data_IF_005704405067
#
_entry.id   IF_005704405067
#
_cell.length_a   1.000
_cell.length_b   1.000
_cell.length_c   1.000
_cell.angle_alpha   90.00
_cell.angle_beta   90.00
_cell.angle_gamma   90.00
#
_symmetry.space_group_name_H-M   'P 1'
#
loop_
_entity.id
_entity.type
_entity.pdbx_description
1 polymer ?
#
# COMPACT_ATOMS: atom_id res chain seq x y z
N UNK A 1 15.02 -38.17 23.02
CA UNK A 1 15.20 -37.30 22.24
C UNK A 1 14.86 -36.56 21.28
N UNK A 2 13.81 -36.68 21.01
CA UNK A 2 12.70 -36.94 19.71
C UNK A 2 11.49 -36.32 20.00
N UNK A 3 10.77 -36.06 21.46
CA UNK A 3 9.61 -36.07 21.87
C UNK A 3 9.66 -33.99 21.80
N UNK A 4 10.81 -33.64 22.44
CA UNK A 4 10.62 -31.73 22.69
C UNK A 4 11.24 -31.14 20.84
N UNK A 5 11.18 -32.20 19.87
CA UNK A 5 10.98 -31.35 18.71
C UNK A 5 9.52 -31.17 18.29
N UNK A 6 9.07 -32.21 18.74
CA UNK A 6 7.07 -32.46 18.41
C UNK A 6 6.30 -31.30 19.34
N UNK A 7 7.12 -30.75 20.30
CA UNK A 7 6.42 -30.26 21.13
C UNK A 7 6.38 -28.24 20.61
N UNK A 8 8.13 -28.06 20.45
CA UNK A 8 8.32 -26.88 19.97
C UNK A 8 7.70 -27.02 18.90
N UNK A 9 7.58 -27.31 17.75
CA UNK A 9 6.76 -27.27 16.76
C UNK A 9 5.44 -27.22 16.80
N UNK A 10 4.67 -27.31 17.73
CA UNK A 10 3.46 -27.11 17.91
C UNK A 10 2.68 -25.64 18.27
N UNK A 11 4.51 -25.07 19.05
CA UNK A 11 3.19 -23.85 19.58
C UNK A 11 3.83 -23.20 18.59
N UNK A 12 4.65 -23.33 17.42
CA UNK A 12 4.94 -22.67 16.28
C UNK A 12 3.50 -22.42 15.39
N UNK A 13 3.18 -23.43 14.96
CA UNK A 13 1.97 -23.99 14.32
C UNK A 13 0.84 -23.27 15.06
N UNK A 14 0.74 -23.34 16.23
CA UNK A 14 -0.36 -22.71 17.30
C UNK A 14 -0.14 -20.99 16.68
N UNK A 15 0.66 -20.52 17.03
CA UNK A 15 0.59 -19.00 16.84
C UNK A 15 0.65 -19.08 15.41
N UNK A 16 1.04 -19.71 14.57
CA UNK A 16 0.33 -19.31 13.01
C UNK A 16 -1.05 -19.42 12.79
N UNK A 17 -1.89 -20.53 13.91
CA UNK A 17 -3.03 -21.03 13.29
C UNK A 17 -3.66 -19.81 14.20
N UNK A 18 -3.60 -19.15 15.35
CA UNK A 18 -3.96 -18.16 15.80
C UNK A 18 -4.13 -16.43 14.70
N UNK A 19 -2.81 -16.68 14.38
CA UNK A 19 -2.56 -15.91 13.64
C UNK A 19 -4.07 -15.29 12.33
N UNK A 20 -3.79 -16.75 11.32
CA UNK A 20 -4.27 -16.93 10.38
C UNK A 20 -5.80 -16.61 11.08
N UNK A 21 -6.88 -17.13 12.16
CA UNK A 21 -7.79 -17.28 12.57
C UNK A 21 -7.95 -15.43 12.93
N UNK A 22 -7.05 -15.10 13.01
CA UNK A 22 -7.33 -13.31 13.72
C UNK A 22 -7.75 -12.91 12.24
N UNK A 23 -6.67 -13.19 11.37
CA UNK A 23 -6.80 -12.28 9.94
C UNK A 23 -8.08 -12.64 9.05
N UNK A 24 -8.71 -14.46 9.22
CA UNK A 24 -9.96 -14.49 8.84
C UNK A 24 -10.91 -15.04 9.97
N UNK A 25 -11.11 -14.07 10.75
CA UNK A 25 -12.38 -13.95 11.58
C UNK A 25 -14.13 -14.65 10.72
N UNK A 26 -13.63 -13.44 9.74
CA UNK A 26 -15.12 -14.38 8.99
C UNK A 26 -15.32 -15.58 8.36
N UNK A 27 -14.31 -16.84 8.09
CA UNK A 27 -14.17 -17.99 7.83
C UNK A 27 -14.56 -18.89 8.83
N UNK A 28 -14.23 -18.31 10.17
CA UNK A 28 -14.59 -18.77 11.48
C UNK A 28 -15.99 -18.39 12.41
N UNK A 29 -16.80 -18.06 11.69
CA UNK A 29 -18.42 -17.92 12.35
C UNK A 29 -18.70 -19.27 13.30
N UNK A 30 -18.91 -18.72 14.59
CA UNK A 30 -18.85 -19.79 15.66
C UNK A 30 -19.87 -21.08 15.52
N UNK A 31 -20.39 -20.83 14.74
CA UNK A 31 -21.91 -21.73 14.63
C UNK A 31 -20.82 -22.78 13.59
N UNK A 32 -20.09 -23.01 12.76
CA UNK A 32 -19.06 -24.03 12.53
C UNK A 32 -17.94 -24.57 13.83
N UNK A 33 -17.03 -23.37 14.48
CA UNK A 33 -16.72 -24.08 15.49
C UNK A 33 -17.17 -25.07 16.40
N UNK A 34 -18.35 -25.23 16.88
CA UNK A 34 -18.94 -25.46 17.71
C UNK A 34 -19.36 -27.01 17.46
N UNK A 35 -19.10 -27.85 16.26
CA UNK A 35 -19.37 -28.99 15.61
C UNK A 35 -18.40 -29.69 15.89
N UNK A 36 -17.08 -29.72 15.51
CA UNK A 36 -15.77 -30.21 16.03
C UNK A 36 -15.62 -30.65 17.45
N UNK A 37 -16.23 -30.50 18.68
CA UNK A 37 -15.58 -30.80 19.25
C UNK A 37 -16.14 -32.50 20.17
N UNK A 38 -17.00 -32.82 19.08
CA UNK A 38 -17.75 -33.64 19.54
C UNK A 38 -17.97 -35.06 18.79
N UNK A 39 -17.59 -35.43 17.22
CA UNK A 39 -17.17 -36.56 16.74
C UNK A 39 -16.09 -37.39 16.12
N UNK A 40 -16.31 -38.62 15.69
CA UNK A 40 -15.37 -38.87 15.29
C UNK A 40 -14.04 -38.25 14.63
N UNK A 41 -12.91 -39.02 14.58
CA UNK A 41 -11.79 -37.94 13.41
C UNK A 41 -12.28 -38.35 12.45
N UNK A 42 -12.54 -39.44 11.85
CA UNK A 42 -13.58 -39.11 10.75
C UNK A 42 -14.10 -38.01 10.08
N UNK A 43 -15.19 -37.84 10.62
CA UNK A 43 -16.28 -37.14 10.70
C UNK A 43 -15.44 -35.37 10.75
N UNK A 44 -14.77 -35.25 11.62
CA UNK A 44 -13.90 -34.03 11.66
C UNK A 44 -12.59 -33.88 10.36
N UNK A 45 -12.66 -34.75 9.72
CA UNK A 45 -11.82 -35.07 8.72
C UNK A 45 -12.61 -34.45 7.36
N UNK A 46 -13.91 -35.18 7.58
CA UNK A 46 -14.81 -34.91 6.38
C UNK A 46 -15.51 -33.40 6.72
N UNK A 47 -15.50 -32.65 7.72
CA UNK A 47 -15.61 -31.36 7.55
C UNK A 47 -14.66 -30.23 7.47
N UNK A 48 -13.13 -31.09 7.55
CA UNK A 48 -12.25 -30.02 7.09
C UNK A 48 -11.74 -30.24 5.43
N UNK A 49 -12.19 -31.77 4.85
CA UNK A 49 -12.16 -31.30 3.29
C UNK A 49 -13.36 -30.48 2.73
N UNK A 50 -15.00 -30.76 3.35
CA UNK A 50 -15.77 -29.79 2.96
C UNK A 50 -15.54 -28.42 3.00
N UNK A 51 -14.71 -27.94 4.30
CA UNK A 51 -14.28 -26.65 3.95
C UNK A 51 -12.95 -26.25 3.49
N UNK A 52 -12.15 -26.67 2.95
CA UNK A 52 -11.07 -26.96 1.64
C UNK A 52 -11.51 -26.91 0.68
N UNK A 53 -12.47 -27.62 -0.08
CA UNK A 53 -13.67 -27.25 -1.26
C UNK A 53 -14.01 -26.30 -1.61
N UNK A 54 -14.47 -25.40 -0.56
CA UNK A 54 -15.54 -24.17 -0.42
C UNK A 54 -14.53 -23.35 -0.42
N UNK A 55 -12.94 -23.26 0.13
CA UNK A 55 -12.27 -22.04 0.35
C UNK A 55 -11.61 -22.28 -1.23
N UNK A 56 -11.22 -23.19 -1.54
CA UNK A 56 -10.33 -23.61 -3.19
C UNK A 56 -11.55 -23.11 -3.84
N UNK A 57 -13.11 -23.35 -4.42
CA UNK A 57 -13.52 -22.77 -4.77
C UNK A 57 -13.64 -21.26 -5.13
N UNK A 58 -13.99 -20.57 -4.06
CA UNK A 58 -14.31 -18.89 -3.48
C UNK A 58 -12.92 -18.33 -3.93
N UNK A 59 -11.74 -19.14 -3.87
CA UNK A 59 -10.61 -18.19 -4.09
C UNK A 59 -10.12 -18.42 -6.01
N UNK A 60 -10.47 -19.36 -6.27
CA UNK A 60 -10.52 -19.36 -7.86
C UNK A 60 -11.47 -18.65 -8.73
N UNK A 61 -12.94 -18.08 -8.00
CA UNK A 61 -13.56 -17.18 -8.55
C UNK A 61 -13.17 -16.04 -7.98
N UNK A 62 -12.23 -15.76 -7.19
CA UNK A 62 -11.69 -14.52 -6.98
C UNK A 62 -10.25 -14.05 -8.23
N UNK A 63 -9.74 -15.35 -8.27
CA UNK A 63 -8.76 -15.03 -8.76
C UNK A 63 -8.87 -15.24 -10.72
N UNK A 64 -10.07 -15.71 -10.89
CA UNK A 64 -10.92 -15.23 -12.28
C UNK A 64 -11.10 -13.99 -12.49
N UNK A 65 -12.33 -13.50 -11.46
CA UNK A 65 -12.11 -12.24 -11.17
C UNK A 65 -10.81 -11.25 -11.39
N UNK A 66 -10.07 -11.47 -10.75
CA UNK A 66 -8.78 -10.56 -10.89
C UNK A 66 -7.84 -10.69 -12.03
N UNK A 67 -7.78 -12.21 -12.98
CA UNK A 67 -7.83 -11.58 -14.22
C UNK A 67 -8.72 -10.69 -15.12
N UNK A 68 -9.91 -11.02 -14.89
CA UNK A 68 -10.52 -10.07 -15.94
C UNK A 68 -10.62 -8.99 -15.90
N UNK A 69 -9.88 -8.50 -14.44
CA UNK A 69 -10.06 -6.78 -14.44
C UNK A 69 -8.90 -6.30 -14.46
N UNK A 70 -7.78 -7.32 -14.28
CA UNK A 70 -6.23 -6.68 -14.82
C UNK A 70 -6.53 -7.02 -16.52
N UNK A 71 -7.01 -7.75 -17.23
CA UNK A 71 -7.65 -7.46 -18.85
C UNK A 71 -7.61 -6.29 -18.73
N UNK A 72 -8.51 -5.60 -18.67
CA UNK A 72 -9.34 -4.58 -18.26
C UNK A 72 -8.80 -3.45 -18.22
N UNK A 73 -8.21 -3.62 -16.97
CA UNK A 73 -6.73 -2.34 -16.49
C UNK A 73 -5.91 -2.12 -17.53
N UNK A 74 -5.50 -3.45 -18.70
CA UNK A 74 -3.88 -3.56 -19.26
C UNK A 74 -4.59 -2.73 -20.53
N UNK A 75 -6.40 -2.72 -21.18
CA UNK A 75 -6.60 -2.37 -22.40
C UNK A 75 -7.06 -0.70 -21.96
N UNK A 76 -7.60 -0.41 -20.98
CA UNK A 76 -7.44 0.94 -20.39
C UNK A 76 -5.67 1.83 -20.63
N UNK A 77 -4.89 1.39 -20.03
CA UNK A 77 -3.55 1.55 -20.09
C UNK A 77 -2.99 1.63 -21.50
N UNK A 78 -3.54 0.88 -22.45
CA UNK A 78 -2.58 0.27 -24.24
C UNK A 78 -4.35 1.70 -24.93
N UNK A 79 -5.03 2.20 -24.38
CA UNK A 79 -6.11 3.05 -25.11
C UNK A 79 -6.02 4.18 -24.82
N UNK A 80 -5.48 4.84 -23.55
CA UNK A 80 -5.73 6.21 -23.30
C UNK A 80 -4.55 6.77 -23.88
N UNK A 81 -3.53 6.55 -25.10
CA UNK A 81 -2.55 7.74 -25.40
C UNK A 81 -1.45 7.66 -24.13
N UNK A 82 -1.17 7.01 -22.97
CA UNK A 82 -0.47 6.82 -22.10
C UNK A 82 1.06 6.53 -23.28
N UNK A 83 1.84 7.26 -22.75
CA UNK A 83 3.69 6.61 -23.22
C UNK A 83 3.77 5.16 -22.90
N UNK A 84 3.20 4.73 -22.53
CA UNK A 84 3.75 3.38 -22.09
C UNK A 84 2.42 2.04 -22.54
N UNK A 85 2.79 1.35 -23.36
CA UNK A 85 2.07 0.66 -24.27
C UNK A 85 1.40 -0.77 -22.88
N UNK A 86 1.55 -0.68 -21.73
CA UNK A 86 1.37 -1.93 -21.13
C UNK A 86 1.52 -1.45 -19.71
N UNK A 87 -0.06 -1.74 -18.45
CA UNK A 87 0.35 -1.74 -16.97
C UNK A 87 1.66 -1.73 -16.31
N UNK A 88 1.66 -0.73 -15.39
CA UNK A 88 2.86 -1.65 -14.22
C UNK A 88 2.98 -2.56 -13.50
N UNK A 89 1.65 -3.30 -13.28
CA UNK A 89 1.57 -4.12 -12.89
C UNK A 89 2.02 -5.99 -13.32
N UNK A 90 2.14 -5.30 -14.65
CA UNK A 90 2.36 -6.54 -16.03
C UNK A 90 3.73 -7.19 -15.41
N UNK A 91 4.89 -6.23 -15.50
CA UNK A 91 5.85 -7.25 -15.07
C UNK A 91 6.17 -7.09 -13.30
N UNK A 92 6.84 -8.27 -12.93
CA UNK A 92 7.13 -8.84 -12.01
C UNK A 92 8.65 -7.74 -11.40
N UNK A 93 8.58 -7.13 -10.12
CA UNK A 93 9.40 -6.69 -9.52
C UNK A 93 9.97 -6.78 -8.46
N UNK A 94 9.19 -7.81 -8.20
CA UNK A 94 10.25 -8.57 -6.58
C UNK A 94 10.98 -9.20 -6.74
N UNK A 95 12.45 -9.45 -5.92
CA UNK A 95 13.48 -10.03 -5.82
C UNK A 95 12.89 -11.61 -5.85
N UNK A 96 13.48 -11.87 -6.66
CA UNK A 96 13.71 -13.58 -6.99
C UNK A 96 14.93 -14.41 -5.65
N UNK A 97 15.95 -12.98 -5.29
CA UNK A 97 16.99 -13.11 -4.77
C UNK A 97 16.87 -11.79 -3.86
N UNK A 98 17.97 -11.90 -2.88
CA UNK A 98 18.21 -10.54 -2.28
C UNK A 98 19.43 -10.27 -2.96
N UNK A 99 19.61 -10.24 -4.61
CA UNK A 99 20.98 -10.04 -4.92
C UNK A 99 20.55 -8.97 -6.31
N UNK A 100 19.41 -9.71 -6.55
CA UNK A 100 18.77 -9.30 -7.85
C UNK A 100 18.10 -7.93 -8.11
N UNK A 101 18.49 -7.25 -8.69
CA UNK A 101 17.79 -5.68 -9.30
C UNK A 101 18.60 -4.48 -9.42
N UNK A 102 18.54 -3.46 -10.26
CA UNK A 102 19.52 -2.35 -10.26
C UNK A 102 18.41 -0.98 -9.30
N UNK A 103 17.38 -1.86 -8.84
CA UNK A 103 16.34 -1.00 -7.79
C UNK A 103 17.07 -1.40 -6.34
N UNK A 104 17.72 -0.51 -5.69
CA UNK A 104 18.08 -1.62 -4.33
C UNK A 104 16.92 -1.57 -3.38
N UNK A 105 16.39 -2.55 -3.20
CA UNK A 105 14.94 -3.13 -3.01
C UNK A 105 15.45 -3.12 -1.12
N UNK A 106 16.46 -2.79 -0.65
CA UNK A 106 16.39 -2.72 0.86
C UNK A 106 16.09 -1.33 0.82
N UNK A 107 14.74 -1.99 1.22
CA UNK A 107 13.41 -0.48 1.60
C UNK A 107 13.76 -0.22 3.33
N UNK A 108 14.01 1.12 2.70
CA UNK A 108 14.54 1.61 3.76
C UNK A 108 13.48 2.67 3.38
N UNK A 109 12.58 3.59 4.75
CA UNK A 109 11.81 4.67 4.49
C UNK A 109 12.67 6.07 3.56
N UNK A 110 13.96 6.10 4.09
CA UNK A 110 14.62 7.14 3.09
C UNK A 110 14.42 6.60 1.59
N UNK A 111 14.59 5.79 0.95
CA UNK A 111 14.95 5.13 -0.57
C UNK A 111 12.83 6.11 -0.91
N UNK A 112 12.09 5.75 -0.12
CA UNK A 112 10.69 6.18 -0.71
C UNK A 112 10.78 7.62 -0.28
N UNK A 113 11.06 8.56 0.28
CA UNK A 113 10.98 9.66 0.68
C UNK A 113 11.54 10.00 -0.77
N UNK A 114 13.27 9.88 -1.09
CA UNK A 114 13.72 9.84 -2.26
C UNK A 114 13.22 9.96 -3.85
N UNK A 115 12.40 9.30 -3.84
CA UNK A 115 11.15 8.77 -4.94
C UNK A 115 10.32 9.38 -5.09
N UNK A 116 9.67 10.06 -4.05
CA UNK A 116 8.28 10.90 -4.21
C UNK A 116 9.37 12.65 -4.09
N UNK A 117 9.90 12.77 -3.78
CA UNK A 117 11.06 14.19 -3.62
C UNK A 117 11.13 14.48 -4.72
N UNK A 118 11.71 13.32 -5.79
CA UNK A 118 12.45 13.36 -6.92
C UNK A 118 10.96 13.72 -7.62
N UNK A 119 9.95 12.69 -8.20
CA UNK A 119 8.79 13.54 -8.79
C UNK A 119 8.01 14.94 -8.75
N UNK A 120 8.23 15.36 -7.14
CA UNK A 120 7.80 16.38 -7.20
C UNK A 120 8.51 17.28 -7.51
N UNK A 121 9.96 17.54 -7.27
CA UNK A 121 11.12 18.40 -7.92
C UNK A 121 11.38 18.58 -9.54
N UNK A 122 10.20 17.80 -10.09
CA UNK A 122 10.60 17.16 -11.36
C UNK A 122 9.17 17.63 -11.79
N UNK A 123 8.32 17.83 -11.17
CA UNK A 123 6.90 18.27 -11.67
C UNK A 123 6.74 19.51 -11.98
N UNK A 124 5.68 19.74 -12.90
CA UNK A 124 5.01 20.78 -13.47
C UNK A 124 4.29 21.66 -12.78
N UNK A 125 3.64 21.13 -11.86
CA UNK A 125 2.33 21.83 -10.55
C UNK A 125 1.66 20.86 -10.54
N UNK A 126 0.89 19.76 -11.90
CA UNK A 126 -0.13 19.17 -11.53
C UNK A 126 -0.12 18.00 -10.37
N UNK A 127 0.72 17.23 -10.24
CA UNK A 127 1.47 16.41 -9.61
C UNK A 127 1.47 16.78 -8.20
N UNK A 128 1.75 18.33 -7.61
CA UNK A 128 2.17 18.89 -6.64
C UNK A 128 1.10 19.15 -6.02
N UNK A 129 0.17 20.00 -6.58
CA UNK A 129 -1.43 20.15 -6.70
C UNK A 129 -2.19 19.09 -6.49
N UNK A 130 -1.88 18.19 -7.27
CA UNK A 130 -3.34 17.33 -6.74
C UNK A 130 -2.95 15.98 -5.45
N UNK A 131 -1.77 16.18 -5.29
CA UNK A 131 -1.00 15.47 -4.01
C UNK A 131 -0.96 16.21 -2.64
N UNK A 132 -0.56 17.51 -2.61
CA UNK A 132 -0.46 18.41 -1.58
C UNK A 132 -1.54 19.39 -1.36
N UNK A 133 -2.39 19.78 -2.63
CA UNK A 133 -2.75 20.85 -2.15
C UNK A 133 -2.24 22.13 -2.57
N UNK A 134 -1.40 22.38 -3.39
CA UNK A 134 -0.30 22.97 -3.51
C UNK A 134 -0.74 24.17 -4.83
N UNK A 135 -0.05 25.13 -5.00
CA UNK A 135 -0.66 26.06 -6.36
C UNK A 135 -0.49 24.98 -7.57
N UNK A 136 -0.78 24.97 -9.11
CA UNK A 136 -0.74 24.17 -10.29
C UNK A 136 0.55 25.28 -10.15
N UNK A 137 1.98 25.33 -10.11
CA UNK A 137 3.23 25.38 -10.66
C UNK A 137 4.69 24.31 -9.98
N UNK A 138 5.44 24.35 -10.74
CA UNK A 138 6.69 23.98 -9.69
C UNK A 138 6.86 24.69 -8.91
N UNK A 139 6.92 23.50 -7.81
CA UNK A 139 8.14 23.88 -6.31
C UNK A 139 9.36 25.31 -6.79
N UNK A 140 9.22 25.92 -6.27
CA UNK A 140 10.61 26.60 -5.63
C UNK A 140 12.07 25.92 -5.12
N UNK A 141 11.54 24.63 -4.02
CA UNK A 141 12.39 23.50 -3.78
C UNK A 141 12.09 22.76 -3.22
N UNK A 142 12.21 21.62 -3.57
CA UNK A 142 12.38 20.14 -2.52
C UNK A 142 13.69 19.66 -1.57
N UNK A 143 13.41 19.93 -0.88
CA UNK A 143 14.38 19.35 -0.16
C UNK A 143 14.09 18.28 0.95
N UNK A 144 14.96 17.42 1.22
CA UNK A 144 15.14 16.05 2.43
C UNK A 144 15.65 15.88 3.13
N UNK A 145 15.13 15.16 4.52
CA UNK A 145 16.23 14.97 5.52
C UNK A 145 16.64 16.41 6.41
N UNK A 146 15.97 17.46 6.16
CA UNK A 146 16.08 18.78 6.75
C UNK A 146 15.67 18.22 8.11
N UNK A 147 16.90 19.11 8.88
CA UNK A 147 16.94 19.09 10.39
C UNK A 147 15.98 20.34 11.31
N UNK A 148 15.22 20.53 11.72
CA UNK A 148 15.38 21.68 12.81
C UNK A 148 15.41 20.92 14.22
N UNK A 149 15.62 22.14 15.18
CA UNK A 149 15.78 22.33 16.64
C UNK A 149 15.51 23.75 17.47
N UNK A 150 14.72 23.40 18.75
CA UNK A 150 14.70 24.64 19.46
C UNK A 150 15.53 25.00 20.71
N UNK A 151 16.47 23.97 20.78
CA UNK A 151 17.18 23.37 21.98
C UNK A 151 16.99 22.41 22.70
N UNK A 152 15.93 22.14 22.74
CA UNK A 152 15.25 21.07 23.62
C UNK A 152 15.12 19.43 22.95
N UNK A 153 14.45 19.95 21.32
CA UNK A 153 14.22 19.05 20.80
C UNK A 153 15.20 19.02 19.37
N UNK A 154 15.57 17.99 18.82
CA UNK A 154 15.68 17.92 17.40
C UNK A 154 15.12 16.66 16.62
N UNK A 155 14.52 17.30 15.29
CA UNK A 155 13.62 16.82 14.24
C UNK A 155 14.18 16.60 13.14
N UNK A 156 14.06 15.91 12.48
CA UNK A 156 13.93 15.46 10.80
C UNK A 156 12.97 15.21 9.79
N UNK A 157 12.95 16.14 9.02
CA UNK A 157 11.16 16.20 8.68
C UNK A 157 11.94 15.45 7.00
N UNK A 158 11.58 14.54 6.47
CA UNK A 158 11.69 13.73 5.13
C UNK A 158 11.55 14.32 3.96
N UNK A 159 10.55 15.49 3.65
CA UNK A 159 10.29 15.75 2.41
C UNK A 159 9.93 17.36 3.15
N UNK A 160 10.36 18.47 2.21
CA UNK A 160 9.54 20.05 2.16
C UNK A 160 9.96 19.96 1.05
N UNK A 161 8.41 21.05 0.87
CA UNK A 161 7.93 21.57 -0.47
C UNK A 161 7.85 23.03 -0.31
N UNK A 162 8.43 23.87 -1.07
CA UNK A 162 8.39 25.08 -0.98
C UNK A 162 8.34 25.71 -1.68
N UNK A 163 7.35 27.04 -1.97
CA UNK A 163 6.50 28.31 -2.46
C UNK A 163 6.87 29.30 -1.87
N UNK A 164 6.63 30.58 -2.83
CA UNK A 164 6.91 31.66 -1.99
C UNK A 164 6.52 32.30 -0.67
N UNK A 165 4.92 31.48 -0.75
CA UNK A 165 4.23 32.22 0.40
C UNK A 165 3.81 31.40 1.19
N UNK A 166 3.72 29.84 0.48
CA UNK A 166 3.34 28.58 1.28
C UNK A 166 4.48 27.43 1.34
N UNK A 167 4.36 26.35 2.09
CA UNK A 167 5.00 25.08 2.17
C UNK A 167 4.44 23.90 2.34
N UNK A 168 5.04 22.71 2.50
CA UNK A 168 4.78 21.81 2.88
C UNK A 168 5.57 21.09 3.27
N UNK A 169 5.79 20.44 4.68
CA UNK A 169 6.34 19.17 5.54
C UNK A 169 5.30 18.11 5.20
N UNK A 170 6.30 16.54 4.60
CA UNK A 170 5.75 15.87 4.68
C UNK A 170 6.38 14.61 5.10
N UNK A 171 5.62 14.14 6.23
CA UNK A 171 6.77 12.91 6.86
C UNK A 171 6.16 11.80 6.34
N UNK A 172 7.01 11.15 5.80
CA UNK A 172 6.76 9.60 5.16
C UNK A 172 6.99 8.68 5.58
N UNK A 173 6.08 7.63 6.29
CA UNK A 173 6.39 6.31 6.98
C UNK A 173 5.86 4.75 6.06
N UNK A 174 6.76 4.19 6.39
CA UNK A 174 6.85 2.96 5.37
C UNK A 174 7.28 2.02 6.36
N UNK A 175 6.52 1.06 7.35
CA UNK A 175 6.69 0.24 8.69
C UNK A 175 7.05 0.87 9.46
N UNK A 176 7.37 1.96 10.07
CA UNK A 176 8.07 2.76 11.34
C UNK A 176 6.30 3.18 11.99
N UNK A 177 6.08 2.71 13.30
CA UNK A 177 4.77 2.77 13.60
C UNK A 177 4.47 4.02 14.99
N UNK A 178 5.84 4.58 15.17
CA UNK A 178 6.02 5.46 16.13
C UNK A 178 5.43 7.10 15.54
N UNK A 179 4.20 7.08 15.27
CA UNK A 179 3.64 8.50 14.87
C UNK A 179 3.56 9.74 15.70
N UNK A 180 3.51 9.51 17.27
CA UNK A 180 3.51 10.36 18.29
C UNK A 180 4.25 11.51 17.82
N UNK A 181 5.77 11.21 17.08
CA UNK A 181 6.02 12.79 17.34
C UNK A 181 6.06 13.55 15.66
N UNK A 182 5.39 13.30 15.06
CA UNK A 182 4.81 13.89 14.04
C UNK A 182 4.10 15.44 14.48
N UNK A 183 3.58 15.65 15.37
CA UNK A 183 2.62 16.99 15.85
C UNK A 183 4.01 18.01 16.02
N UNK A 184 4.61 17.60 17.30
CA UNK A 184 6.13 18.12 17.87
C UNK A 184 6.83 18.40 16.41
N UNK A 185 6.96 17.48 15.27
CA UNK A 185 7.90 17.67 14.26
C UNK A 185 7.30 18.97 13.61
N UNK A 186 6.11 18.80 13.03
CA UNK A 186 5.44 20.08 12.42
C UNK A 186 5.37 21.79 13.31
N UNK A 187 5.35 21.67 14.64
CA UNK A 187 5.35 22.70 15.47
C UNK A 187 6.65 23.42 15.03
N UNK A 188 7.69 22.46 15.43
CA UNK A 188 9.48 23.11 15.03
C UNK A 188 9.56 23.55 13.58
N UNK A 189 9.08 23.37 12.60
CA UNK A 189 9.25 23.53 11.51
C UNK A 189 8.62 24.99 11.02
N UNK A 190 6.92 25.17 11.29
CA UNK A 190 6.65 26.93 11.11
C UNK A 190 7.62 27.75 12.66
N UNK A 191 8.29 26.84 13.47
CA UNK A 191 8.53 27.96 14.48
C UNK A 191 10.45 28.38 13.64
N UNK A 192 10.71 27.82 12.59
CA UNK A 192 11.81 28.16 12.12
C UNK A 192 11.38 29.13 10.61
N UNK A 193 10.30 28.97 10.29
CA UNK A 193 9.60 29.24 8.98
C UNK A 193 8.11 29.88 9.15
N UNK A 194 8.16 31.25 8.84
CA UNK A 194 6.86 32.18 8.91
C UNK A 194 5.47 31.75 7.76
N UNK A 195 6.11 31.20 6.81
CA UNK A 195 5.26 30.58 5.36
C UNK A 195 4.02 30.25 5.99
N UNK A 196 2.66 30.16 5.13
CA UNK A 196 1.81 29.22 5.21
C UNK A 196 1.82 27.73 4.83
N UNK A 197 2.03 27.07 6.17
CA UNK A 197 2.74 25.59 6.44
C UNK A 197 1.23 24.22 6.31
N UNK A 198 1.06 23.58 5.30
CA UNK A 198 0.35 22.37 5.54
C UNK A 198 1.87 21.38 5.82
N UNK A 199 0.96 20.34 7.36
CA UNK A 199 1.71 19.31 7.26
C UNK A 199 0.91 17.81 6.76
N UNK A 200 1.80 16.98 6.15
CA UNK A 200 1.08 15.73 5.69
C UNK A 200 2.05 14.27 6.64
N UNK A 201 0.66 13.78 6.59
CA UNK A 201 1.78 12.49 6.96
C UNK A 201 1.33 10.90 6.42
N UNK A 202 2.03 10.76 5.72
CA UNK A 202 1.98 9.68 4.40
C UNK A 202 2.46 8.28 4.67
N UNK A 203 1.22 7.53 4.82
CA UNK A 203 1.42 6.10 5.36
C UNK A 203 0.76 4.91 4.77
N UNK A 204 1.35 3.67 5.02
CA UNK A 204 0.08 2.73 4.56
C UNK A 204 -1.33 2.50 5.07
N UNK A 205 -2.32 2.21 4.34
CA UNK A 205 -3.84 2.27 4.62
C UNK A 205 -4.32 1.04 5.94
N UNK A 206 -3.59 -0.04 5.49
CA UNK A 206 -3.66 -0.88 6.84
C UNK A 206 -3.19 -0.40 8.38
N UNK A 207 -1.93 0.47 8.17
CA UNK A 207 -1.33 1.46 9.55
C UNK A 207 -2.54 2.13 9.76
N UNK A 208 -3.34 2.83 9.59
CA UNK A 208 -4.69 3.41 10.13
C UNK A 208 -5.06 2.98 10.86
N UNK A 209 -5.30 1.62 11.78
CA UNK A 209 -5.32 1.21 13.12
C UNK A 209 -4.39 1.58 14.00
N UNK A 210 -3.27 1.57 13.47
CA UNK A 210 -2.08 1.77 14.63
C UNK A 210 -2.16 3.51 14.67
N UNK A 211 -2.44 3.94 13.51
CA UNK A 211 -2.51 5.19 13.78
C UNK A 211 -3.66 6.11 14.97
N UNK A 212 -5.12 5.00 14.49
CA UNK A 212 -6.00 5.68 15.86
C UNK A 212 -5.90 5.14 17.10
N UNK A 213 -4.90 4.17 17.44
CA UNK A 213 -4.61 3.57 18.71
C UNK A 213 -3.24 5.04 19.12
N UNK A 214 -2.69 5.43 18.45
CA UNK A 214 -1.95 6.64 18.49
C UNK A 214 -2.24 8.08 19.08
N UNK A 215 -3.32 8.16 18.65
CA UNK A 215 -3.73 9.58 18.49
C UNK A 215 -5.43 9.74 19.33
N UNK A 216 -5.98 8.78 19.66
CA UNK A 216 -7.24 8.51 19.77
C UNK A 216 -8.35 9.43 19.10
N UNK A 217 -8.77 10.48 20.82
CA UNK A 217 -9.86 11.13 20.19
C UNK A 217 -9.35 12.45 19.19
N UNK A 218 -7.72 12.59 19.29
CA UNK A 218 -7.06 13.57 18.25
C UNK A 218 -7.19 13.58 17.27
N UNK A 219 -7.27 12.23 16.62
CA UNK A 219 -7.75 12.02 15.23
C UNK A 219 -9.01 12.28 14.40
N UNK A 220 -9.27 13.63 13.85
CA UNK A 220 -10.27 13.67 13.23
C UNK A 220 -10.85 12.60 11.79
N UNK A 221 -11.72 11.58 11.98
CA UNK A 221 -12.03 10.68 10.79
C UNK A 221 -13.37 10.93 10.23
N UNK A 222 -13.93 12.12 10.27
CA UNK A 222 -15.46 12.30 9.66
C UNK A 222 -14.94 12.03 8.10
N UNK A 223 -16.55 12.01 7.99
CA UNK A 223 -16.17 11.22 6.64
C UNK A 223 -16.30 11.68 5.35
N UNK A 224 -16.29 13.52 5.50
CA UNK A 224 -16.30 14.15 4.64
C UNK A 224 -15.39 14.88 4.16
N UNK A 225 -14.45 14.58 5.10
CA UNK A 225 -12.90 15.08 4.89
C UNK A 225 -12.02 13.96 4.85
N UNK A 226 -10.35 14.76 4.81
CA UNK A 226 -9.40 13.48 4.63
C UNK A 226 -8.87 13.06 6.45
N UNK A 227 -8.61 12.28 7.01
CA UNK A 227 -8.50 11.85 8.09
C UNK A 227 -6.83 13.12 8.18
N UNK A 228 -7.14 13.86 9.46
CA UNK A 228 -6.49 14.68 10.29
C UNK A 228 -6.06 14.81 11.84
N UNK A 229 -4.77 14.75 11.75
CA UNK A 229 -5.06 14.80 13.36
C UNK A 229 -4.54 16.29 13.89
N UNK A 230 -5.42 16.38 14.80
CA UNK A 230 -5.53 17.78 16.07
C UNK A 230 -4.87 17.64 17.19
N UNK A 231 -3.48 18.33 17.35
CA UNK A 231 -3.25 18.15 18.48
C UNK A 231 -3.04 19.43 19.09
N UNK A 232 -2.95 19.44 20.37
CA UNK A 232 -3.27 20.85 21.77
C UNK A 232 -1.84 21.46 21.40
N UNK A 233 -2.01 22.71 20.89
CA UNK A 233 -0.61 23.33 20.68
C UNK A 233 0.13 22.95 19.81
N UNK A 234 -0.07 22.44 18.70
CA UNK A 234 0.67 21.92 17.35
C UNK A 234 -0.29 21.94 16.50
N UNK A 235 0.58 22.34 14.88
CA UNK A 235 -0.36 22.43 13.80
C UNK A 235 -0.88 20.89 13.21
N UNK A 236 -2.11 21.28 12.35
CA UNK A 236 -3.15 20.04 12.09
C UNK A 236 -2.12 19.44 10.95
N UNK A 237 -2.21 17.86 11.17
CA UNK A 237 -1.81 17.21 9.96
C UNK A 237 -2.87 16.28 9.04
N UNK A 238 -2.13 16.50 7.97
CA UNK A 238 -3.32 16.18 7.06
C UNK A 238 -2.44 14.57 6.95
N UNK A 239 -3.24 13.42 6.89
CA UNK A 239 -2.84 11.70 6.64
C UNK A 239 -3.26 11.44 5.24
N UNK A 240 -2.52 10.76 4.91
CA UNK A 240 -2.88 9.96 3.41
C UNK A 240 -1.64 8.76 3.49
N UNK A 241 -2.54 8.27 2.20
CA UNK A 241 -2.28 6.82 2.08
C UNK A 241 -1.42 6.44 1.11
N UNK A 242 -0.36 5.63 0.76
CA UNK A 242 0.26 5.40 -0.11
C UNK A 242 -0.48 4.73 -1.86
N UNK A 243 -1.56 3.90 -1.36
CA UNK A 243 -2.56 3.96 -1.95
C UNK A 243 -3.02 5.52 -3.26
N UNK A 244 -3.38 6.28 -2.61
CA UNK A 244 -3.52 7.52 -3.08
C UNK A 244 -2.46 7.71 -4.07
N UNK A 245 -0.74 7.85 -3.34
CA UNK A 245 0.26 8.42 -4.37
C UNK A 245 0.24 7.45 -5.28
N UNK A 246 -0.55 6.22 -5.49
CA UNK A 246 -0.05 5.15 -6.99
C UNK A 246 -0.89 5.85 -7.73
N UNK A 247 -2.61 5.79 -7.15
CA UNK A 247 -3.59 6.03 -8.16
C UNK A 247 -3.47 7.49 -8.45
N UNK A 248 -2.60 8.26 -8.15
CA UNK A 248 -2.63 9.68 -8.74
C UNK A 248 -1.66 9.74 -9.65
N UNK A 249 -0.52 9.21 -9.03
CA UNK A 249 0.78 8.87 -10.36
C UNK A 249 -0.31 8.06 -11.77
N UNK A 250 -0.63 6.93 -11.55
CA UNK A 250 -1.33 6.80 -12.74
C UNK A 250 -1.91 7.25 -13.46
N UNK A 251 -3.37 8.13 -12.54
CA UNK A 251 -3.98 9.21 -12.96
C UNK A 251 -3.36 10.20 -14.02
N UNK A 252 -2.05 10.99 -13.56
CA UNK A 252 -1.20 11.72 -14.16
C UNK A 252 -0.61 11.27 -15.65
N UNK A 253 0.23 9.76 -15.60
CA UNK A 253 0.41 8.93 -16.94
C UNK A 253 -0.92 9.10 -18.14
N UNK A 254 -2.50 8.85 -17.54
CA UNK A 254 -3.34 8.76 -18.58
C UNK A 254 -3.80 9.75 -18.90
N UNK A 255 -3.95 10.65 -18.56
CA UNK A 255 -4.10 12.01 -18.71
C UNK A 255 -3.28 12.88 -19.23
N UNK A 256 -1.97 12.39 -19.52
CA UNK A 256 -0.49 13.33 -20.00
C UNK A 256 -0.95 14.58 -18.95
N UNK A 257 -0.94 14.92 -17.84
CA UNK A 257 -0.38 16.06 -17.08
C UNK A 257 0.52 16.44 -16.35
N UNK A 258 1.77 16.08 -16.95
CA UNK A 258 3.16 15.92 -16.59
C UNK A 258 3.97 15.85 -17.90
N UNK A 259 4.89 16.97 -18.35
CA UNK A 259 4.86 16.66 -20.22
C UNK A 259 6.50 16.29 -20.14
N UNK A 260 6.44 15.59 -19.15
CA UNK A 260 8.42 15.10 -19.34
C UNK A 260 8.35 13.73 -19.46
N UNK A 261 8.80 12.94 -20.38
CA UNK A 261 9.44 11.41 -20.05
C UNK A 261 10.24 10.94 -19.47
N UNK A 262 11.11 11.67 -18.64
CA UNK A 262 12.08 11.38 -17.55
C UNK A 262 11.03 11.11 -16.05
N UNK A 263 9.97 12.57 -16.23
CA UNK A 263 9.34 12.06 -14.96
C UNK A 263 8.08 11.15 -15.30
N UNK A 264 7.44 10.77 -16.59
CA UNK A 264 6.55 9.83 -16.84
C UNK A 264 7.05 8.62 -16.58
N UNK A 265 8.42 8.01 -16.69
CA UNK A 265 8.99 6.97 -16.71
C UNK A 265 9.48 6.37 -15.19
N UNK A 266 9.61 7.71 -14.23
CA UNK A 266 10.43 7.40 -13.02
C UNK A 266 8.62 7.23 -12.53
N UNK A 267 7.53 8.26 -12.72
CA UNK A 267 6.33 7.13 -12.18
C UNK A 267 5.72 6.01 -12.68
N UNK A 268 5.89 5.91 -13.38
CA UNK A 268 6.21 4.29 -14.41
C UNK A 268 6.33 2.97 -13.25
N UNK A 269 7.65 3.71 -12.77
CA UNK A 269 8.20 2.49 -12.30
C UNK A 269 8.46 2.67 -10.67
N UNK A 270 7.38 4.29 -10.00
CA UNK A 270 7.64 4.51 -8.61
C UNK A 270 5.68 3.79 -8.62
N UNK A 271 4.89 3.71 -9.55
CA UNK A 271 3.78 3.03 -9.36
C UNK A 271 3.78 1.26 -9.13
N UNK A 272 4.79 1.02 -9.64
CA UNK A 272 4.98 -0.85 -9.62
C UNK A 272 5.80 -0.67 -8.22
N UNK A 273 6.46 -0.40 -7.69
CA UNK A 273 7.18 -0.54 -6.73
C UNK A 273 6.25 -0.05 -5.08
N UNK A 274 5.56 0.51 -5.81
CA UNK A 274 4.59 1.28 -4.65
C UNK A 274 3.38 -0.10 -4.42
N UNK A 275 2.83 -0.69 -5.57
CA UNK A 275 1.81 -1.78 -5.90
C UNK A 275 2.47 -2.86 -5.10
N UNK A 276 3.61 -3.00 -5.57
CA UNK A 276 3.79 -4.79 -5.17
C UNK A 276 4.87 -4.85 -4.03
N UNK A 277 5.70 -3.61 -3.14
CA UNK A 277 6.33 -3.42 -1.90
C UNK A 277 5.51 -2.97 -1.02
N UNK A 278 4.41 -2.00 -1.35
CA UNK A 278 4.01 -1.44 -0.25
C UNK A 278 2.51 -1.88 -0.02
N UNK A 279 1.88 -2.10 -1.20
CA UNK A 279 0.69 -2.29 -0.91
C UNK A 279 0.42 -3.75 -1.39
N UNK A 280 1.62 -4.93 -1.78
CA UNK A 280 1.64 -5.87 -1.64
C UNK A 280 0.77 -6.04 -2.26
N UNK A 281 0.84 -5.59 -3.75
CA UNK A 281 0.05 -6.39 -4.98
C UNK A 281 0.78 -7.20 -5.86
N UNK A 282 -0.17 -8.37 -6.41
CA UNK A 282 0.53 -9.04 -7.45
C UNK A 282 0.47 -8.85 -8.87
N UNK A 283 1.72 -9.08 -9.69
CA UNK A 283 2.15 -8.79 -10.76
C UNK A 283 0.80 -9.62 -11.95
N UNK A 284 0.58 -9.36 -13.13
CA UNK A 284 -0.27 -10.15 -14.16
C UNK A 284 0.24 -10.85 -14.27
N UNK A 285 2.23 -11.13 -14.59
CA UNK A 285 2.74 -12.29 -15.07
C UNK A 285 2.78 -13.58 -13.68
N UNK A 286 2.21 -12.79 -12.10
CA UNK A 286 2.21 -13.93 -11.42
C UNK A 286 0.50 -14.37 -11.63
N UNK A 287 -0.60 -13.68 -11.63
CA UNK A 287 -1.73 -13.89 -11.57
C UNK A 287 -2.24 -14.87 -12.64
N UNK A 288 -1.67 -14.34 -14.05
CA UNK A 288 -1.85 -15.20 -15.05
C UNK A 288 -0.71 -16.29 -16.26
N UNK A 289 -0.02 -16.42 -14.95
CA UNK A 289 1.36 -18.05 -15.15
C UNK A 289 0.35 -19.12 -15.44
N UNK A 290 -0.06 -19.59 -16.73
CA UNK A 290 -0.52 -21.07 -16.58
C UNK A 290 -0.11 -21.34 -15.47
N UNK A 291 -1.08 -22.27 -14.54
CA UNK A 291 -0.86 -23.73 -13.86
C UNK A 291 -1.37 -24.62 -15.38
N UNK A 292 -0.31 -25.77 -15.93
CA UNK A 292 -0.09 -26.67 -16.86
C UNK A 292 -1.93 -27.15 -16.58
N UNK A 293 -2.84 -26.66 -17.40
CA UNK A 293 -3.85 -27.26 -18.27
C UNK A 293 -3.64 -28.64 -19.21
N UNK A 294 -2.75 -29.30 -18.95
CA UNK A 294 -2.45 -30.70 -19.45
C UNK A 294 -1.73 -31.25 -18.63
N UNK A 295 -2.29 -32.91 -18.28
CA UNK A 295 -1.50 -33.60 -17.62
C UNK A 295 -1.51 -33.74 -16.08
N UNK A 296 -1.89 -34.48 -15.51
CA UNK A 296 -2.40 -35.83 -14.57
C UNK A 296 -1.23 -35.70 -13.80
N UNK A 297 -0.40 -34.60 -13.41
CA UNK A 297 0.19 -34.57 -12.10
C UNK A 297 -0.09 -33.19 -11.43
N UNK A 298 0.00 -33.73 -10.15
CA UNK A 298 -0.02 -32.56 -8.67
C UNK A 298 -0.93 -31.34 -8.95
N UNK A 299 -2.11 -31.58 -8.41
CA UNK A 299 -3.24 -30.72 -7.84
C UNK A 299 -2.74 -29.96 -6.85
N UNK A 300 -1.48 -30.34 -6.38
CA UNK A 300 -0.53 -29.43 -5.38
C UNK A 300 -0.08 -27.76 -5.73
N UNK A 301 -0.16 -27.57 -7.11
CA UNK A 301 0.14 -26.58 -7.40
C UNK A 301 -0.30 -25.17 -7.13
N UNK A 302 -1.88 -25.45 -7.92
CA UNK A 302 -2.83 -24.10 -7.70
C UNK A 302 -2.82 -24.38 -6.19
N UNK A 303 -3.31 -25.16 -5.50
CA UNK A 303 -3.23 -25.03 -4.02
C UNK A 303 -2.46 -24.07 -3.41
N UNK A 304 -1.18 -23.92 -3.59
CA UNK A 304 -0.02 -23.35 -3.12
C UNK A 304 -0.36 -21.66 -3.56
N UNK A 305 -0.82 -21.44 -4.75
CA UNK A 305 -1.39 -20.03 -4.96
C UNK A 305 -2.44 -19.91 -4.72
N UNK A 306 -3.34 -20.17 -4.47
CA UNK A 306 -4.74 -19.95 -3.52
C UNK A 306 -4.29 -19.75 -1.96
N UNK A 307 -2.89 -19.69 -1.10
CA UNK A 307 -2.67 -19.91 0.38
C UNK A 307 -2.09 -18.81 0.05
N UNK A 308 -1.84 -17.98 -1.22
CA UNK A 308 -0.65 -16.96 -1.17
C UNK A 308 -0.70 -15.35 -1.35
N UNK A 309 -2.08 -16.03 -1.96
CA UNK A 309 -3.13 -14.56 -2.68
C UNK A 309 -4.05 -14.12 -1.98
N UNK A 310 -3.67 -12.88 -1.41
CA UNK A 310 -5.24 -12.10 -0.62
C UNK A 310 -5.27 -11.35 -2.09
N UNK A 311 -6.47 -12.04 -3.31
CA UNK A 311 -6.94 -11.45 -4.18
C UNK A 311 -7.85 -10.10 -4.43
N UNK A 312 -8.71 -10.40 -3.05
CA UNK A 312 -9.91 -9.21 -2.89
C UNK A 312 -9.36 -7.98 -2.51
N UNK A 313 -7.95 -7.83 -2.06
CA UNK A 313 -7.44 -6.40 -2.01
C UNK A 313 -7.17 -5.91 -2.99
N UNK A 314 -6.50 -7.10 -3.69
CA UNK A 314 -6.30 -6.43 -5.16
C UNK A 314 -7.24 -6.19 -6.21
N UNK A 315 -8.41 -6.87 -6.34
CA UNK A 315 -9.65 -6.75 -6.56
C UNK A 315 -10.53 -5.29 -6.57
N UNK A 316 -10.36 -4.75 -4.89
CA UNK A 316 -11.27 -4.16 -4.52
C UNK A 316 -9.99 -2.67 -4.97
N UNK A 317 -8.44 -2.39 -4.89
CA UNK A 317 -7.91 -1.38 -5.49
C UNK A 317 -8.05 -1.60 -7.37
N UNK A 318 -8.31 -2.54 -8.26
CA UNK A 318 -8.48 -2.52 -9.73
C UNK A 318 -9.80 -1.95 -9.47
N UNK A 319 -10.78 -2.44 -9.03
CA UNK A 319 -12.62 -2.02 -9.01
C UNK A 319 -12.25 -0.26 -8.90
N UNK A 320 -11.44 0.14 -7.68
CA UNK A 320 -11.53 1.67 -7.29
C UNK A 320 -10.77 2.36 -8.96
N UNK A 321 -9.51 1.80 -9.43
CA UNK A 321 -8.96 2.28 -10.81
C UNK A 321 -9.93 2.76 -11.53
N UNK A 322 -10.65 1.38 -12.39
CA UNK A 322 -11.52 1.20 -13.25
C UNK A 322 -12.93 2.15 -13.11
N UNK A 323 -13.57 2.53 -11.70
CA UNK A 323 -14.90 3.14 -11.45
C UNK A 323 -14.81 4.53 -11.43
N UNK A 324 -13.45 5.37 -12.10
CA UNK A 324 -13.58 6.78 -11.76
C UNK A 324 -13.53 7.39 -12.97
N UNK A 325 -14.50 6.57 -13.94
CA UNK A 325 -14.75 7.83 -15.34
C UNK A 325 -16.47 8.22 -15.12
N UNK A 326 -16.88 8.67 -13.77
CA UNK A 326 -17.89 8.66 -13.77
C UNK A 326 -18.32 10.32 -12.66
N UNK A 327 -16.86 10.36 -11.90
CA UNK A 327 -17.38 11.38 -10.78
C UNK A 327 -16.35 12.73 -10.51
N UNK A 328 -16.00 13.29 -11.62
CA UNK A 328 -15.64 14.57 -11.35
C UNK A 328 -15.73 15.29 -12.64
N UNK A 329 -17.48 15.91 -12.66
CA UNK A 329 -17.96 17.41 -12.95
C UNK A 329 -17.50 18.35 -11.92
#
# INVERSE_FOLDING_TARGET
>A
MEDTWKERNWEDVDYFWDGFKTDHELLFVEQQIRELERTSNEDAWGAIDELWDSYAEHQQTELKELQELMETLGAVWSDEGSQFDSDPLTTNWRPESKYEGPLRTTVNEEDWSQWLAHLLRTSTGSFSQALLGTPNRSPDRVRREVVFSDGQFTRRIDILVEYEDTAVSMEVKNGDTNYGKTPQTAGLVERDDTRDWSHILLLQENKLQRLRQSFGETLDESTERRPTIQSEGYPDIDVRCWKDVSRLLRQMLLDDREPGSHWAASAYLFITLIEQRILELHSFAFVSSPSVTDSDTTATTDLHRLVAVEPAAQINYIRFLLQKDYTHE
#
